data_IF_411083821297
#
_entry.id   IF_411083821297
#
_cell.length_a   1.000
_cell.length_b   1.000
_cell.length_c   1.000
_cell.angle_alpha   90.00
_cell.angle_beta   90.00
_cell.angle_gamma   90.00
#
_symmetry.space_group_name_H-M   'P 1'
#
loop_
_entity.id
_entity.type
_entity.pdbx_description
1 polymer ?
#
# COMPACT_ATOMS: atom_id res chain seq x y z
N UNK A 1 16.50 -17.38 6.49
CA UNK A 1 16.61 -16.16 5.48
C UNK A 1 15.44 -14.92 5.28
N UNK A 2 15.45 -13.68 6.00
CA UNK A 2 14.89 -13.10 5.78
C UNK A 2 14.24 -12.31 4.62
N UNK A 3 13.29 -12.48 4.24
CA UNK A 3 12.72 -12.33 2.53
C UNK A 3 11.52 -10.94 2.40
N UNK A 4 11.74 -10.03 2.54
CA UNK A 4 11.43 -8.74 2.60
C UNK A 4 10.00 -9.11 0.97
N UNK A 5 9.03 -8.73 1.44
CA UNK A 5 7.97 -8.96 0.96
C UNK A 5 7.18 -7.54 0.43
N UNK A 6 7.24 -7.38 -1.21
CA UNK A 6 6.27 -6.18 -1.50
C UNK A 6 5.23 -6.31 -2.69
N UNK A 7 3.72 -6.20 -1.99
CA UNK A 7 2.41 -6.49 -2.61
C UNK A 7 2.36 -4.94 -3.69
N UNK A 8 2.29 -5.13 -5.51
CA UNK A 8 1.65 -4.21 -5.74
C UNK A 8 -0.18 -4.33 -6.10
N UNK A 9 -0.86 -3.64 -5.30
CA UNK A 9 -2.19 -4.07 -5.33
C UNK A 9 -3.42 -3.48 -5.19
N UNK A 10 -2.75 -2.24 -5.41
CA UNK A 10 -4.15 -1.20 -4.92
C UNK A 10 -5.04 -1.50 -4.29
N UNK A 11 -6.45 -0.96 -4.31
CA UNK A 11 -7.31 -1.29 -3.65
C UNK A 11 -8.16 -2.91 -3.11
N UNK A 12 -6.78 -4.03 -3.79
CA UNK A 12 -6.90 -4.94 -3.53
C UNK A 12 -6.10 -5.04 -2.38
N UNK A 13 -5.36 -4.15 -1.78
CA UNK A 13 -4.42 -4.42 -0.55
C UNK A 13 -4.92 -5.21 0.44
N UNK A 14 -6.17 -4.73 1.57
CA UNK A 14 -6.52 -5.32 2.33
C UNK A 14 -6.67 -7.08 2.34
N UNK A 15 -7.11 -6.98 0.92
CA UNK A 15 -7.93 -8.58 1.24
C UNK A 15 -6.37 -9.65 0.64
N UNK A 16 -5.41 -8.94 -0.11
CA UNK A 16 -4.00 -9.67 -0.60
C UNK A 16 -3.04 -10.20 1.01
N UNK A 17 -3.60 -8.64 1.80
CA UNK A 17 -2.74 -8.53 3.01
C UNK A 17 -3.39 -9.69 4.24
N UNK A 18 -4.41 -9.28 4.48
CA UNK A 18 -5.08 -10.59 4.88
C UNK A 18 -5.07 -12.04 4.72
N UNK A 19 -5.09 -12.46 3.53
CA UNK A 19 -4.62 -13.96 2.86
C UNK A 19 -2.83 -14.03 3.45
N UNK A 20 -2.07 -13.07 3.15
CA UNK A 20 -0.99 -13.29 3.60
C UNK A 20 -0.67 -13.43 4.97
N UNK A 21 -1.53 -12.62 5.74
CA UNK A 21 -1.11 -12.67 7.20
C UNK A 21 -1.70 -14.18 7.89
N UNK A 22 -2.76 -14.66 7.12
CA UNK A 22 -2.89 -15.63 7.55
C UNK A 22 -2.36 -16.94 7.03
N UNK A 23 -1.50 -17.12 5.97
CA UNK A 23 -0.45 -17.70 5.84
C UNK A 23 0.81 -17.83 6.78
N UNK A 24 0.86 -16.55 7.00
CA UNK A 24 2.14 -16.43 7.96
C UNK A 24 1.61 -16.60 9.21
N UNK A 25 0.47 -16.89 9.59
CA UNK A 25 0.27 -17.47 11.23
C UNK A 25 0.33 -19.24 10.69
N UNK A 26 -0.15 -19.46 9.88
CA UNK A 26 -0.13 -21.26 9.66
C UNK A 26 1.54 -21.20 9.33
N UNK A 27 2.19 -20.67 9.67
CA UNK A 27 3.67 -20.80 9.10
C UNK A 27 4.20 -21.11 10.66
N UNK A 28 3.53 -20.16 11.54
CA UNK A 28 4.20 -19.75 12.76
C UNK A 28 5.23 -18.64 12.81
N UNK A 29 4.34 -18.34 11.41
CA UNK A 29 5.99 -16.96 11.45
C UNK A 29 5.24 -15.47 12.56
N UNK A 30 6.39 -15.02 13.32
CA UNK A 30 5.57 -14.06 13.63
C UNK A 30 5.42 -12.56 13.06
N UNK A 31 4.19 -12.12 13.10
CA UNK A 31 3.84 -10.77 12.07
C UNK A 31 4.64 -9.63 12.67
N UNK A 32 5.42 -9.27 13.51
CA UNK A 32 5.93 -7.98 14.25
C UNK A 32 7.58 -8.46 13.56
N UNK A 33 7.64 -9.56 13.09
CA UNK A 33 9.41 -9.49 12.36
C UNK A 33 9.21 -9.13 10.69
N UNK A 34 7.83 -9.73 10.07
CA UNK A 34 7.28 -9.60 8.83
C UNK A 34 8.22 -7.85 8.38
N UNK A 35 9.20 -7.61 7.23
CA UNK A 35 9.32 -6.69 6.48
C UNK A 35 8.72 -6.78 5.20
N UNK A 36 8.64 -5.48 4.69
CA UNK A 36 7.73 -5.57 3.63
C UNK A 36 6.60 -4.35 3.15
N UNK A 37 5.98 -4.51 2.49
CA UNK A 37 4.75 -3.67 1.96
C UNK A 37 3.63 -4.26 1.02
N UNK A 38 2.43 -3.65 1.58
CA UNK A 38 1.27 -3.66 0.87
C UNK A 38 0.80 -2.63 0.28
N UNK A 39 0.77 -1.61 -0.88
CA UNK A 39 0.64 -0.71 -1.64
C UNK A 39 -0.80 -0.39 -2.00
N UNK A 40 -1.38 0.48 -0.96
CA UNK A 40 -2.78 1.29 -1.27
C UNK A 40 -2.98 2.89 -1.37
N UNK A 41 -3.07 3.61 -2.38
CA UNK A 41 -2.26 4.87 -2.80
C UNK A 41 -3.73 5.40 -3.34
N UNK A 42 -4.44 6.05 -2.44
CA UNK A 42 -5.78 6.56 -3.05
C UNK A 42 -5.81 7.41 -3.95
N UNK A 43 -4.38 8.18 -3.98
CA UNK A 43 -4.21 9.10 -4.93
C UNK A 43 -3.53 8.66 -5.98
N UNK A 44 -3.27 7.86 -6.09
CA UNK A 44 -2.79 6.91 -7.54
C UNK A 44 -3.73 6.38 -8.19
N UNK A 45 -4.67 6.03 -7.75
CA UNK A 45 -5.68 5.27 -8.23
C UNK A 45 -6.75 6.59 -8.39
N UNK A 46 -6.76 7.72 -7.96
CA UNK A 46 -7.25 8.45 -8.63
C UNK A 46 -6.75 9.23 -9.80
N UNK A 47 -5.73 9.33 -9.88
CA UNK A 47 -4.79 9.22 -11.08
C UNK A 47 -4.76 8.66 -12.83
N UNK A 48 -4.87 7.26 -11.89
CA UNK A 48 -4.74 6.70 -12.89
C UNK A 48 -6.32 6.00 -13.74
N UNK A 49 -7.28 6.54 -12.73
CA UNK A 49 -8.64 5.76 -13.33
C UNK A 49 -9.34 6.77 -13.19
N UNK A 50 -9.08 8.11 -12.62
CA UNK A 50 -10.21 9.11 -12.96
C UNK A 50 -11.20 9.28 -11.64
N UNK A 51 -11.01 8.17 -10.84
CA UNK A 51 -11.54 8.38 -9.77
C UNK A 51 -11.25 7.43 -8.32
N UNK A 52 -11.95 7.52 -7.29
CA UNK A 52 -10.94 6.88 -6.14
C UNK A 52 -12.20 5.70 -6.06
N UNK A 53 -11.42 4.53 -5.73
CA UNK A 53 -12.16 2.62 -6.04
C UNK A 53 -13.54 2.93 -5.02
N UNK A 54 -13.15 3.80 -3.74
CA UNK A 54 -14.55 3.43 -2.77
C UNK A 54 -15.24 4.59 -2.35
N UNK A 55 -14.79 5.95 -3.06
CA UNK A 55 -15.37 7.34 -3.19
C UNK A 55 -14.04 7.81 -2.02
N UNK A 56 -14.00 9.25 -2.53
CA UNK A 56 -13.07 10.23 -1.95
C UNK A 56 -12.57 9.99 -0.16
N UNK A 57 -13.71 10.02 0.75
CA UNK A 57 -14.08 9.69 1.82
C UNK A 57 -13.15 8.34 2.45
N UNK A 58 -14.25 7.52 2.24
CA UNK A 58 -14.16 6.12 2.32
C UNK A 58 -12.56 4.92 1.95
N UNK A 59 -11.84 5.97 1.11
CA UNK A 59 -10.58 5.38 0.29
C UNK A 59 -9.52 6.14 1.41
N UNK A 60 -9.67 7.33 1.35
CA UNK A 60 -8.78 7.85 2.90
C UNK A 60 -8.57 7.05 4.21
N UNK A 61 -10.03 6.70 4.57
CA UNK A 61 -10.99 6.15 5.75
C UNK A 61 -9.99 4.70 5.96
N UNK A 62 -9.93 4.09 4.86
CA UNK A 62 -9.22 2.35 4.37
C UNK A 62 -7.58 2.71 4.75
N UNK A 63 -7.50 3.55 4.14
CA UNK A 63 -6.20 3.51 3.87
C UNK A 63 -5.51 3.80 5.77
N UNK A 64 -6.10 5.08 6.09
CA UNK A 64 -6.08 5.20 7.64
C UNK A 64 -6.01 3.73 8.56
N UNK A 65 -7.24 3.01 8.03
CA UNK A 65 -7.17 1.94 8.88
C UNK A 65 -6.26 0.87 9.23
N UNK A 66 -5.77 1.08 7.77
CA UNK A 66 -4.63 -0.32 7.29
C UNK A 66 -3.41 0.31 7.94
N UNK A 67 -2.91 1.69 7.84
CA UNK A 67 -1.88 1.99 8.51
C UNK A 67 -1.35 1.89 10.31
N UNK A 68 -3.13 2.16 10.84
CA UNK A 68 -3.51 1.84 12.45
C UNK A 68 -2.97 0.55 12.38
N UNK A 69 -3.92 -0.59 11.74
CA UNK A 69 -3.49 -1.79 11.88
C UNK A 69 -2.06 -2.27 11.86
N UNK A 70 -1.48 -1.73 10.79
CA UNK A 70 -0.07 -2.20 10.75
C UNK A 70 1.09 -1.63 11.88
N UNK A 71 0.70 -0.78 12.29
CA UNK A 71 1.44 0.32 13.16
C UNK A 71 1.43 -0.82 14.44
N UNK A 72 0.55 -1.50 15.08
CA UNK A 72 -0.17 -1.94 16.10
C UNK A 72 -0.03 -3.49 16.03
N UNK A 73 0.65 -3.79 14.58
CA UNK A 73 0.55 -5.51 14.45
C UNK A 73 1.79 -5.89 13.81
N UNK A 74 1.73 -5.20 13.03
CA UNK A 74 3.46 -5.04 11.94
C UNK A 74 4.29 -4.08 11.53
N UNK A 75 4.46 -3.23 12.55
CA UNK A 75 5.36 -2.14 12.49
C UNK A 75 6.67 -2.07 11.48
N UNK A 76 7.25 -2.77 10.81
CA UNK A 76 7.94 -3.46 9.95
C UNK A 76 7.39 -3.57 8.31
N UNK A 77 6.31 -3.54 8.62
CA UNK A 77 5.08 -3.64 7.03
C UNK A 77 4.53 -2.67 7.10
N UNK A 78 4.34 -1.93 5.42
CA UNK A 78 4.60 -0.67 5.34
C UNK A 78 2.81 -0.60 4.37
N UNK A 79 2.16 0.27 4.72
CA UNK A 79 0.48 -0.02 3.80
C UNK A 79 0.79 1.27 2.91
N UNK A 80 1.76 2.44 2.37
CA UNK A 80 2.01 3.07 1.40
C UNK A 80 3.46 3.13 1.02
N UNK A 81 3.26 2.85 -0.34
CA UNK A 81 4.35 3.70 -1.25
C UNK A 81 3.90 4.17 -2.35
N UNK A 82 4.10 5.27 -2.00
CA UNK A 82 4.16 6.98 -2.78
C UNK A 82 5.04 6.54 -4.25
N UNK A 83 4.65 6.11 -5.29
CA UNK A 83 5.53 5.99 -6.68
C UNK A 83 5.36 7.29 -7.40
N UNK A 84 6.33 7.70 -7.65
CA UNK A 84 6.50 9.08 -8.86
C UNK A 84 6.63 8.73 -10.10
N UNK A 85 7.34 7.34 -10.58
CA UNK A 85 7.29 7.04 -12.02
C UNK A 85 6.01 6.63 -12.71
N UNK A 86 4.55 6.68 -11.95
CA UNK A 86 3.42 6.86 -12.91
C UNK A 86 3.35 8.40 -13.31
N UNK A 87 4.12 9.25 -12.50
CA UNK A 87 4.04 10.85 -13.31
C UNK A 87 4.97 10.96 -14.45
N UNK A 88 6.41 10.20 -14.14
CA UNK A 88 7.04 10.86 -14.98
C UNK A 88 6.76 9.43 -16.61
N UNK A 89 6.01 8.46 -16.36
CA UNK A 89 5.63 7.53 -17.59
C UNK A 89 4.85 8.67 -18.07
N UNK A 90 3.71 9.25 -17.58
CA UNK A 90 2.48 9.50 -18.12
C UNK A 90 2.78 11.03 -18.87
N UNK A 91 4.37 11.51 -18.44
CA UNK A 91 4.87 13.03 -18.91
C UNK A 91 4.98 13.61 -18.38
N UNK A 92 4.71 13.88 -17.17
CA UNK A 92 5.12 14.75 -16.20
C UNK A 92 6.83 15.41 -15.99
N UNK A 93 6.76 16.38 -15.96
CA UNK A 93 8.49 17.19 -15.92
C UNK A 93 8.84 16.93 -14.38
N UNK A 94 10.38 16.94 -14.32
CA UNK A 94 10.66 16.39 -12.77
C UNK A 94 10.08 17.28 -11.71
N UNK A 95 9.63 18.74 -11.68
CA UNK A 95 9.05 19.45 -11.01
C UNK A 95 8.03 18.94 -10.59
N UNK A 96 7.18 18.42 -11.75
CA UNK A 96 5.99 18.15 -11.60
C UNK A 96 5.86 16.68 -10.43
N UNK A 97 6.97 15.76 -11.15
CA UNK A 97 7.01 14.58 -10.39
C UNK A 97 7.27 14.41 -8.60
N UNK A 98 8.01 15.90 -8.48
CA UNK A 98 8.22 15.91 -7.03
C UNK A 98 7.21 16.86 -6.32
N UNK A 99 6.63 17.51 -7.11
CA UNK A 99 5.35 18.26 -6.54
C UNK A 99 4.22 17.29 -6.52
N UNK A 100 3.96 15.92 -7.29
CA UNK A 100 2.73 15.38 -6.75
C UNK A 100 3.03 13.82 -5.78
N UNK A 101 4.28 13.87 -5.74
CA UNK A 101 4.78 12.78 -4.81
C UNK A 101 4.64 13.02 -3.56
#
# INVERSE_FOLDING_TARGET
>A
KDIETHFKCGSSAIWILSLYINEAKKRGTNLESLTGSVDYDPLKELMLNGNFPFGQKNSFSELRELISYLSDRMPKFKALKVHSSQYHDSGASITQELAYT
#
